data_IF_573407883239
#
_entry.id   IF_573407883239
#
_cell.length_a   1.000
_cell.length_b   1.000
_cell.length_c   1.000
_cell.angle_alpha   90.00
_cell.angle_beta   90.00
_cell.angle_gamma   90.00
#
_symmetry.space_group_name_H-M   'P 1'
#
loop_
_entity.id
_entity.type
_entity.pdbx_description
1 polymer ?
#
# COMPACT_ATOMS: atom_id res chain seq x y z
N UNK A 1 7.86 5.27 -20.69
CA UNK A 1 7.64 4.20 -21.76
C UNK A 1 6.63 3.54 -22.19
N UNK A 2 6.01 3.01 -23.69
CA UNK A 2 4.89 2.53 -23.73
C UNK A 2 5.24 1.23 -24.40
N UNK A 3 4.96 -0.22 -23.88
CA UNK A 3 5.12 -1.20 -24.94
C UNK A 3 3.60 -1.31 -24.98
N UNK A 4 3.16 -1.89 -26.57
CA UNK A 4 2.18 -2.49 -27.21
C UNK A 4 2.73 -4.37 -27.45
N UNK A 5 1.70 -4.40 -27.21
CA UNK A 5 1.70 -6.29 -27.26
C UNK A 5 0.76 -6.50 -28.90
N UNK A 6 1.54 -7.48 -29.66
CA UNK A 6 0.82 -8.07 -30.63
C UNK A 6 -0.66 -8.26 -30.96
N UNK A 7 -1.40 -8.15 -29.44
CA UNK A 7 -3.06 -8.39 -29.98
C UNK A 7 -3.28 -6.88 -29.21
N UNK A 8 -2.27 -6.01 -29.32
CA UNK A 8 -3.12 -4.42 -29.03
C UNK A 8 -3.09 -4.17 -27.56
N UNK A 9 -3.07 -4.61 -26.60
CA UNK A 9 -2.74 -4.54 -24.89
C UNK A 9 -1.90 -3.83 -25.04
N UNK A 10 -1.49 -2.70 -24.24
CA UNK A 10 -0.80 -1.51 -23.97
C UNK A 10 -0.27 -1.56 -22.83
N UNK A 11 1.03 -1.15 -22.27
CA UNK A 11 1.82 -1.23 -20.71
C UNK A 11 2.53 -0.24 -20.67
N UNK A 12 2.33 0.43 -19.76
CA UNK A 12 3.26 1.74 -18.79
C UNK A 12 4.41 1.28 -18.43
N UNK A 13 5.79 1.13 -18.85
CA UNK A 13 6.65 0.73 -18.35
C UNK A 13 7.33 2.13 -17.16
N UNK A 14 6.29 2.38 -16.42
CA UNK A 14 6.88 3.42 -14.97
C UNK A 14 8.37 2.83 -14.18
N UNK A 15 8.85 3.48 -14.12
CA UNK A 15 10.29 3.41 -13.50
C UNK A 15 9.83 3.81 -11.90
N UNK A 16 9.40 2.79 -10.73
CA UNK A 16 8.91 3.18 -9.85
C UNK A 16 10.01 3.05 -9.08
N UNK A 17 10.38 4.31 -8.78
CA UNK A 17 11.85 5.03 -7.75
C UNK A 17 11.22 4.96 -6.10
N UNK A 18 11.91 4.25 -5.37
CA UNK A 18 11.24 4.20 -4.16
C UNK A 18 10.75 3.13 -4.12
N UNK A 19 10.08 1.90 -4.24
CA UNK A 19 9.63 1.05 -3.87
C UNK A 19 10.31 -0.39 -3.01
N UNK A 20 9.64 0.24 -1.85
CA UNK A 20 9.94 -1.14 -0.54
C UNK A 20 8.56 -1.79 -0.22
N UNK A 21 8.72 -3.32 -0.73
CA UNK A 21 7.90 -4.20 -0.98
C UNK A 21 8.27 -4.92 0.98
N UNK A 22 7.37 -5.26 1.60
CA UNK A 22 7.54 -6.02 2.75
C UNK A 22 6.75 -7.21 2.84
N UNK A 23 7.17 -8.41 3.37
CA UNK A 23 6.75 -9.71 3.05
C UNK A 23 5.59 -9.86 3.94
N UNK A 24 4.34 -9.75 3.70
CA UNK A 24 3.07 -10.11 4.72
C UNK A 24 2.47 -11.80 4.47
N UNK A 25 2.84 -12.36 5.52
CA UNK A 25 1.84 -13.53 5.46
C UNK A 25 0.35 -13.96 4.78
N UNK A 26 0.99 -15.14 4.33
CA UNK A 26 -0.42 -15.90 3.80
C UNK A 26 -0.91 -16.87 4.74
N UNK A 27 -1.24 -16.26 5.64
CA UNK A 27 -2.02 -16.90 7.19
C UNK A 27 -3.53 -17.05 6.78
N UNK A 28 -4.45 -18.53 7.11
CA UNK A 28 -5.74 -18.11 6.89
C UNK A 28 -6.21 -17.74 8.51
N UNK A 29 -5.65 -17.43 9.25
CA UNK A 29 -5.68 -16.72 10.43
C UNK A 29 -4.90 -15.10 10.21
N UNK A 30 -6.28 -14.18 10.44
CA UNK A 30 -5.85 -12.98 10.30
C UNK A 30 -5.09 -12.67 11.77
N UNK A 31 -5.42 -13.20 12.24
CA UNK A 31 -4.63 -12.48 13.72
C UNK A 31 -3.27 -12.87 13.74
N UNK A 32 -2.78 -14.15 13.08
CA UNK A 32 -0.88 -14.73 13.02
C UNK A 32 -0.79 -13.38 12.23
N UNK A 33 -1.38 -13.03 11.09
CA UNK A 33 -0.88 -12.16 10.01
C UNK A 33 -0.43 -10.92 11.02
N UNK A 34 -1.73 -10.31 11.53
CA UNK A 34 -1.16 -9.22 12.36
C UNK A 34 -0.04 -9.21 13.36
N UNK A 35 0.16 -10.71 14.23
CA UNK A 35 1.22 -10.53 14.65
C UNK A 35 2.47 -10.44 14.30
N UNK A 36 2.73 -11.39 12.82
CA UNK A 36 3.86 -11.37 12.08
C UNK A 36 4.26 -9.54 11.87
N UNK A 37 2.99 -9.18 11.61
CA UNK A 37 3.01 -7.64 10.83
C UNK A 37 3.71 -6.70 11.45
N UNK A 38 3.66 -7.05 13.05
CA UNK A 38 3.82 -6.39 14.29
C UNK A 38 5.24 -6.37 14.80
N UNK A 39 5.87 -7.84 14.25
CA UNK A 39 7.34 -8.44 14.61
C UNK A 39 8.00 -8.01 13.38
N UNK A 40 7.68 -7.34 12.27
CA UNK A 40 8.29 -7.16 10.65
C UNK A 40 8.93 -5.50 10.81
N UNK A 41 10.18 -5.52 11.76
CA UNK A 41 11.10 -4.20 12.56
C UNK A 41 11.12 -3.16 11.36
N UNK A 42 11.58 -3.71 10.18
CA UNK A 42 11.86 -2.99 9.16
C UNK A 42 10.36 -1.94 8.44
N UNK A 43 9.23 -2.90 8.26
CA UNK A 43 7.97 -2.28 8.23
C UNK A 43 7.64 -1.24 9.51
N UNK A 44 7.87 -1.87 10.28
CA UNK A 44 7.04 -0.84 11.71
C UNK A 44 7.87 0.33 11.43
N UNK A 45 9.29 0.41 11.50
CA UNK A 45 10.01 1.41 11.30
C UNK A 45 9.74 2.55 10.18
N UNK A 46 9.90 2.09 9.00
CA UNK A 46 9.30 2.78 7.76
C UNK A 46 7.50 3.42 7.77
N UNK A 47 6.50 2.59 8.38
CA UNK A 47 5.34 2.87 9.01
C UNK A 47 5.61 4.09 10.43
N UNK A 48 6.75 4.26 11.43
CA UNK A 48 6.98 5.31 11.99
C UNK A 48 7.20 6.45 11.64
N UNK A 49 8.25 6.52 10.57
CA UNK A 49 8.67 7.42 9.80
C UNK A 49 7.69 8.18 9.29
N UNK A 50 7.30 6.89 8.17
CA UNK A 50 5.98 7.90 7.11
C UNK A 50 4.92 8.52 8.09
N UNK A 51 4.45 8.14 9.50
CA UNK A 51 4.04 8.75 10.37
C UNK A 51 3.95 10.50 10.77
N UNK A 52 5.62 10.47 10.80
CA UNK A 52 6.43 11.78 10.90
C UNK A 52 6.04 12.78 10.32
N UNK A 53 5.96 12.26 8.59
CA UNK A 53 6.14 13.67 8.00
C UNK A 53 4.59 13.43 7.19
N UNK A 54 3.41 12.60 7.68
CA UNK A 54 2.32 12.76 7.33
C UNK A 54 1.04 13.39 7.71
N UNK A 55 0.50 14.62 6.82
CA UNK A 55 -1.00 15.11 7.64
C UNK A 55 -1.52 13.86 7.59
N UNK A 56 -2.08 13.97 9.19
CA UNK A 56 -3.69 13.10 9.14
C UNK A 56 -4.76 13.77 8.41
N UNK A 57 -5.37 12.88 7.56
CA UNK A 57 -6.39 13.23 6.73
C UNK A 57 -7.55 12.73 7.73
N UNK A 58 -8.87 13.39 7.89
CA UNK A 58 -9.97 12.89 8.49
C UNK A 58 -10.05 12.24 8.14
N UNK A 59 -10.93 10.66 8.33
CA UNK A 59 -11.27 9.80 7.79
C UNK A 59 -12.68 9.97 6.70
N UNK A 60 -13.59 11.27 7.14
CA UNK A 60 -14.48 11.26 6.54
C UNK A 60 -14.01 12.03 5.34
N UNK A 61 -13.18 12.93 4.85
CA UNK A 61 -12.20 13.58 3.70
C UNK A 61 -11.90 12.64 2.85
N UNK A 62 -11.36 11.20 3.83
CA UNK A 62 -11.23 10.33 2.90
C UNK A 62 -12.29 9.36 1.93
N UNK A 63 -13.26 9.01 2.79
CA UNK A 63 -14.27 8.32 2.27
C UNK A 63 -14.82 9.19 1.05
N UNK A 64 -15.02 10.50 1.37
CA UNK A 64 -15.88 11.63 0.34
C UNK A 64 -14.55 11.60 -1.31
N UNK A 65 -13.54 11.73 -0.73
CA UNK A 65 -12.29 11.61 -1.88
C UNK A 65 -12.80 10.46 -2.69
N UNK A 66 -12.84 9.49 -2.46
CA UNK A 66 -12.67 7.72 -2.31
C UNK A 66 -14.51 7.07 -3.14
N UNK A 67 -15.44 8.20 -3.27
CA UNK A 67 -16.78 7.73 -3.00
C UNK A 67 -17.48 6.93 -2.22
N UNK A 68 -16.52 6.85 -1.26
CA UNK A 68 -17.26 5.54 -0.35
C UNK A 68 -18.43 6.58 0.82
N UNK A 69 -19.55 6.32 0.72
CA UNK A 69 -20.56 6.83 1.68
C UNK A 69 -20.12 6.03 2.77
N UNK A 70 -20.78 7.55 3.99
CA UNK A 70 -20.67 7.00 5.29
C UNK A 70 -21.92 6.82 5.24
N UNK A 71 -22.23 5.93 5.82
CA UNK A 71 -23.72 4.70 5.88
C UNK A 71 -23.86 5.13 7.58
#
# INVERSE_FOLDING_TARGET
MILQAADGRRFVLAALGGWQGFEVGNDEDFGKEVERTIENRELMQFLAQRRRGGKNIPLAEVKARHGLEST
#
